data_IF_880043531184
#
_entry.id   IF_880043531184
#
_cell.length_a   1.000
_cell.length_b   1.000
_cell.length_c   1.000
_cell.angle_alpha   90.00
_cell.angle_beta   90.00
_cell.angle_gamma   90.00
#
_symmetry.space_group_name_H-M   'P 1'
#
loop_
_entity.id
_entity.type
_entity.pdbx_description
1 polymer ?
#
# COMPACT_ATOMS: atom_id res chain seq x y z
N UNK A 1 4.31 -21.08 -13.68
CA UNK A 1 4.84 -20.03 -13.38
C UNK A 1 5.42 -19.13 -14.49
N UNK A 2 4.54 -18.25 -14.25
CA UNK A 2 4.60 -17.01 -15.62
C UNK A 2 6.38 -16.35 -15.70
N UNK A 3 6.82 -16.47 -16.63
CA UNK A 3 8.32 -15.67 -16.64
C UNK A 3 8.02 -14.13 -15.76
N UNK A 4 9.11 -13.46 -15.36
CA UNK A 4 9.08 -12.44 -14.55
C UNK A 4 8.67 -11.31 -15.96
N UNK A 5 7.65 -10.45 -15.41
CA UNK A 5 7.58 -9.17 -15.57
C UNK A 5 8.81 -8.36 -16.19
N UNK A 6 9.67 -8.42 -15.22
CA UNK A 6 10.97 -7.61 -15.48
C UNK A 6 11.83 -7.89 -16.39
N UNK A 7 12.12 -9.18 -16.31
CA UNK A 7 12.69 -10.01 -17.19
C UNK A 7 12.43 -9.77 -18.77
N UNK A 8 11.11 -9.90 -18.82
CA UNK A 8 10.18 -9.53 -20.34
C UNK A 8 10.51 -8.07 -20.18
N UNK A 9 10.58 -7.07 -19.38
CA UNK A 9 10.88 -5.64 -20.18
C UNK A 9 12.37 -5.07 -20.23
N UNK A 10 13.15 -6.30 -19.76
CA UNK A 10 15.14 -5.95 -20.06
C UNK A 10 15.09 -5.14 -19.06
N UNK A 11 14.46 -5.27 -17.91
CA UNK A 11 14.83 -4.09 -16.93
C UNK A 11 14.96 -4.86 -15.01
N UNK A 12 15.12 -4.43 -14.77
CA UNK A 12 15.45 -5.01 -13.40
C UNK A 12 14.80 -4.28 -11.59
N UNK A 13 14.74 -4.74 -10.81
CA UNK A 13 13.89 -4.56 -9.35
C UNK A 13 14.39 -3.13 -9.24
N UNK A 14 16.24 -2.96 -9.40
CA UNK A 14 16.84 -1.82 -8.72
C UNK A 14 16.90 -0.89 -9.51
N UNK A 15 16.28 -0.46 -10.79
CA UNK A 15 15.94 0.66 -11.58
C UNK A 15 15.54 1.61 -11.41
N UNK A 16 13.75 1.01 -10.83
CA UNK A 16 13.22 2.08 -9.94
C UNK A 16 13.83 3.07 -8.97
N UNK A 17 14.26 2.29 -8.20
CA UNK A 17 14.84 3.09 -6.75
C UNK A 17 15.96 4.12 -7.20
N UNK A 18 16.52 4.49 -8.54
CA UNK A 18 17.72 5.25 -8.81
C UNK A 18 16.88 6.69 -8.79
N UNK A 19 15.27 6.45 -8.93
CA UNK A 19 14.21 7.29 -9.76
C UNK A 19 13.48 8.09 -8.53
N UNK A 20 12.58 8.80 -8.54
CA UNK A 20 11.75 9.74 -7.29
C UNK A 20 10.38 8.78 -7.20
N UNK A 21 10.67 9.14 -5.87
CA UNK A 21 9.44 8.16 -4.96
C UNK A 21 7.85 8.24 -6.01
N UNK A 22 8.08 9.33 -6.55
CA UNK A 22 6.47 9.53 -7.49
C UNK A 22 6.46 8.56 -8.51
N UNK A 23 7.81 7.84 -9.40
CA UNK A 23 8.25 7.32 -10.20
C UNK A 23 8.09 5.25 -10.03
N UNK A 24 8.98 5.63 -8.29
CA UNK A 24 8.78 4.34 -7.63
C UNK A 24 7.13 3.57 -7.88
N UNK A 25 6.42 4.21 -6.79
CA UNK A 25 4.98 4.22 -6.47
C UNK A 25 4.40 3.84 -7.72
N UNK A 26 4.39 4.06 -8.84
CA UNK A 26 4.22 3.87 -10.12
C UNK A 26 4.13 2.73 -11.01
N UNK A 27 5.52 2.48 -10.67
CA UNK A 27 6.51 1.39 -11.31
C UNK A 27 5.32 0.21 -10.79
N UNK A 28 5.43 0.49 -9.04
CA UNK A 28 4.93 -0.81 -8.21
C UNK A 28 3.46 -0.83 -8.67
N UNK A 29 2.75 0.40 -8.64
CA UNK A 29 1.50 0.35 -8.95
C UNK A 29 1.31 -1.00 -10.22
N UNK A 30 1.90 -0.58 -10.93
CA UNK A 30 1.87 -1.26 -12.58
C UNK A 30 2.14 -2.30 -12.26
N UNK A 31 2.94 -2.94 -11.97
CA UNK A 31 3.79 -4.64 -11.03
C UNK A 31 2.58 -5.09 -11.13
N UNK A 32 1.61 -4.61 -9.81
CA UNK A 32 0.33 -4.91 -8.62
C UNK A 32 -0.88 -4.76 -9.77
N UNK A 33 -0.81 -4.20 -10.48
CA UNK A 33 -2.17 -4.31 -11.65
C UNK A 33 -1.71 -5.09 -12.40
N UNK A 34 -0.78 -6.18 -13.11
CA UNK A 34 -0.56 -6.66 -13.43
C UNK A 34 -0.43 -8.03 -13.28
N UNK A 35 -0.61 -7.96 -11.99
CA UNK A 35 -0.11 -9.36 -11.05
C UNK A 35 1.35 -10.20 -11.25
N UNK A 36 1.91 -9.01 -10.85
CA UNK A 36 3.51 -8.93 -11.37
C UNK A 36 3.83 -8.99 -9.70
N UNK A 37 3.13 -10.11 -9.14
CA UNK A 37 3.23 -9.71 -7.24
C UNK A 37 5.09 -10.28 -6.56
N UNK A 38 5.14 -10.91 -7.07
CA UNK A 38 6.57 -11.05 -6.68
C UNK A 38 7.40 -9.71 -7.50
N UNK A 39 7.65 -9.92 -8.53
CA UNK A 39 8.55 -8.26 -9.19
C UNK A 39 7.82 -7.11 -8.42
N UNK A 40 7.27 -6.90 -7.89
CA UNK A 40 6.36 -5.62 -6.91
C UNK A 40 6.95 -5.43 -5.73
N UNK A 41 7.25 -6.83 -4.77
CA UNK A 41 7.86 -6.89 -4.07
C UNK A 41 9.73 -6.86 -4.10
N UNK A 42 10.62 -7.31 -5.14
CA UNK A 42 11.64 -6.71 -5.10
C UNK A 42 11.94 -5.38 -5.55
N UNK A 43 10.63 -4.67 -6.31
CA UNK A 43 11.00 -3.46 -6.68
C UNK A 43 10.93 -2.98 -5.37
N UNK A 44 10.03 -2.83 -4.33
CA UNK A 44 9.76 -2.31 -3.02
C UNK A 44 10.99 -2.92 -2.38
N UNK A 45 11.49 -3.42 -2.12
CA UNK A 45 12.94 -4.18 -1.51
C UNK A 45 14.26 -3.43 -1.81
N UNK A 46 13.99 -3.12 -2.92
CA UNK A 46 14.91 -2.35 -3.95
C UNK A 46 15.21 -1.10 -3.48
N UNK A 47 13.59 -0.77 -3.42
CA UNK A 47 13.43 0.94 -2.76
C UNK A 47 14.05 1.17 -1.84
N UNK A 48 13.28 -0.35 -0.82
CA UNK A 48 13.65 0.44 0.94
C UNK A 48 15.38 0.07 1.02
N UNK A 49 15.68 -0.68 0.63
CA UNK A 49 17.24 -0.57 0.62
C UNK A 49 18.51 0.59 0.12
N UNK A 50 17.43 1.23 -0.97
CA UNK A 50 18.10 2.73 -1.60
C UNK A 50 17.49 3.99 -0.95
N UNK A 51 16.55 4.03 0.11
CA UNK A 51 16.52 4.96 1.59
C UNK A 51 15.11 5.11 0.87
N UNK A 52 13.96 5.24 -0.19
CA UNK A 52 13.01 5.27 -0.61
C UNK A 52 12.13 5.17 0.48
N UNK A 53 10.91 6.19 0.72
CA UNK A 53 9.47 6.31 1.71
C UNK A 53 9.19 5.06 1.75
N UNK A 54 8.47 4.12 2.27
CA UNK A 54 8.00 2.90 2.60
C UNK A 54 6.40 3.25 1.56
N UNK A 55 5.66 1.88 1.13
CA UNK A 55 4.54 2.09 0.21
C UNK A 55 3.77 1.05 0.42
N UNK A 56 2.93 1.07 2.09
CA UNK A 56 2.39 0.05 2.57
C UNK A 56 1.31 -0.42 1.97
N UNK A 57 0.98 0.03 1.51
CA UNK A 57 -0.07 -0.11 0.51
C UNK A 57 -0.06 -1.11 -0.70
N UNK A 58 1.00 -0.59 -1.22
CA UNK A 58 1.31 -1.63 -2.60
C UNK A 58 2.07 -2.96 -1.96
N UNK A 59 2.99 -3.12 -0.89
CA UNK A 59 3.61 -3.59 -0.34
C UNK A 59 2.20 -4.71 -0.18
N UNK A 60 1.44 -4.72 0.62
CA UNK A 60 0.03 -5.31 0.87
C UNK A 60 -0.42 -6.03 0.17
N UNK A 61 -0.43 -5.21 -1.18
CA UNK A 61 -1.88 -6.01 -2.46
C UNK A 61 -0.33 -6.71 -3.28
N UNK A 62 0.44 -6.55 -2.70
CA UNK A 62 1.43 -7.55 -3.76
C UNK A 62 1.44 -8.92 -2.37
N UNK A 63 1.43 -8.43 -1.39
CA UNK A 63 1.49 -10.00 -0.18
C UNK A 63 0.35 -11.04 -0.61
N UNK A 64 -0.32 -10.10 -0.31
CA UNK A 64 -2.52 -10.51 -0.41
C UNK A 64 -2.04 -11.10 -1.72
N UNK A 65 -1.73 -10.95 -3.28
CA UNK A 65 -2.14 -11.29 -4.55
C UNK A 65 -1.26 -12.21 -4.66
N UNK A 66 0.21 -12.83 -3.54
CA UNK A 66 0.77 -14.48 -3.48
C UNK A 66 0.10 -15.28 -2.40
N UNK A 67 -1.02 -14.82 -1.91
CA UNK A 67 -1.61 -15.62 -0.82
C UNK A 67 -1.22 -15.47 0.45
N UNK A 68 -0.38 -13.94 0.71
CA UNK A 68 -0.34 -13.96 2.61
C UNK A 68 -0.99 -12.79 2.86
N UNK A 69 -2.63 -12.96 3.13
CA UNK A 69 -3.16 -11.72 3.24
C UNK A 69 -2.74 -11.53 4.81
N UNK A 70 -2.52 -12.39 5.95
CA UNK A 70 -2.62 -12.01 6.97
C UNK A 70 -0.78 -11.25 7.27
N UNK A 71 0.05 -11.54 6.32
CA UNK A 71 1.09 -10.47 6.31
C UNK A 71 0.75 -9.09 5.72
N UNK A 72 -0.07 -8.97 4.92
CA UNK A 72 -0.45 -7.58 4.35
C UNK A 72 -1.39 -7.09 5.57
N UNK A 73 -1.71 -7.40 5.88
CA UNK A 73 -2.38 -6.96 7.32
C UNK A 73 -1.63 -6.21 7.87
N UNK A 74 -0.65 -7.18 8.39
CA UNK A 74 0.47 -6.96 9.53
C UNK A 74 1.36 -5.99 9.17
N UNK A 75 1.77 -5.46 7.65
CA UNK A 75 2.07 -4.50 7.21
C UNK A 75 1.32 -3.08 7.18
N UNK A 76 0.55 -3.26 6.98
CA UNK A 76 -0.50 -2.09 7.15
C UNK A 76 -1.08 -1.37 8.48
N UNK A 77 -1.25 -2.43 9.50
CA UNK A 77 -1.33 -2.22 10.81
C UNK A 77 -0.33 -1.30 11.64
N UNK A 78 1.20 -2.08 10.98
CA UNK A 78 2.14 -1.55 11.73
C UNK A 78 2.59 -0.11 11.07
N UNK A 79 2.15 0.05 9.95
CA UNK A 79 2.21 1.36 9.23
C UNK A 79 1.09 2.37 9.70
N UNK A 80 0.05 2.06 10.15
CA UNK A 80 -0.81 2.78 10.79
C UNK A 80 -0.55 3.27 12.37
N UNK A 81 -0.10 2.43 12.79
CA UNK A 81 0.72 2.78 14.09
C UNK A 81 1.67 3.62 14.12
N UNK A 82 2.39 4.01 12.94
CA UNK A 82 3.48 5.01 12.59
C UNK A 82 2.94 6.26 12.44
N UNK A 83 2.01 6.18 11.71
CA UNK A 83 1.13 7.77 11.10
C UNK A 83 -0.40 7.17 10.35
N UNK A 84 -1.06 8.04 10.47
CA UNK A 84 -2.52 7.90 9.68
C UNK A 84 -2.03 7.92 8.19
N UNK A 85 -2.60 7.00 7.28
CA UNK A 85 -2.36 7.12 5.98
C UNK A 85 -3.68 6.67 5.40
N UNK A 86 -4.36 7.52 4.26
CA UNK A 86 -5.46 6.96 4.05
C UNK A 86 -5.36 6.06 2.71
N UNK A 87 -4.13 5.95 1.70
CA UNK A 87 -3.93 4.50 0.71
C UNK A 87 -3.83 3.23 2.47
N UNK A 88 -3.57 3.39 3.10
CA UNK A 88 -3.13 2.57 3.99
C UNK A 88 -4.40 1.59 4.97
N UNK A 89 -5.31 2.51 5.21
CA UNK A 89 -6.58 2.44 5.97
C UNK A 89 -7.25 2.27 4.71
N UNK A 90 -7.63 2.00 3.58
CA UNK A 90 -8.56 2.01 2.82
C UNK A 90 -8.05 0.56 2.51
N UNK A 91 -6.62 0.56 2.10
CA UNK A 91 -6.02 -1.39 1.82
C UNK A 91 -6.34 -2.31 2.92
N UNK A 92 -6.38 -1.60 4.16
CA UNK A 92 -7.02 -2.58 4.84
C UNK A 92 -7.90 -2.89 5.16
N UNK A 93 -9.22 -2.18 5.39
CA UNK A 93 -10.76 -2.27 4.97
C UNK A 93 -11.30 -3.30 3.88
N UNK A 94 -10.44 -2.94 2.73
CA UNK A 94 -10.72 -4.30 1.91
C UNK A 94 -10.47 -5.63 2.30
N UNK A 95 -9.09 -5.78 2.60
CA UNK A 95 -8.76 -7.10 3.17
C UNK A 95 -9.18 -7.77 4.22
N UNK A 96 -9.63 -6.54 5.32
CA UNK A 96 -10.46 -7.22 5.99
C UNK A 96 -11.96 -7.47 5.72
N UNK A 97 -12.92 -6.70 5.24
CA UNK A 97 -13.69 -7.13 4.15
C UNK A 97 -13.52 -8.13 3.35
N UNK A 98 -12.81 -8.79 2.64
CA UNK A 98 -12.13 -10.05 1.49
C UNK A 98 -12.37 -11.19 2.78
N UNK A 99 -11.38 -10.87 3.78
CA UNK A 99 -11.16 -12.58 4.91
C UNK A 99 -12.65 -12.46 5.84
N UNK A 100 -13.85 -12.01 5.20
CA UNK A 100 -14.60 -11.86 6.41
C UNK A 100 -15.00 -11.13 7.57
N UNK A 101 -13.80 -10.12 7.95
CA UNK A 101 -13.68 -9.87 9.06
C UNK A 101 -14.46 -8.29 9.11
N UNK A 102 -15.58 -8.49 8.90
CA UNK A 102 -16.70 -7.44 8.08
C UNK A 102 -17.03 -6.47 9.28
N UNK A 103 -17.11 -6.82 10.48
CA UNK A 103 -16.85 -6.11 12.05
C UNK A 103 -15.95 -5.01 12.20
N UNK A 104 -14.69 -5.56 11.93
CA UNK A 104 -13.32 -4.43 11.87
C UNK A 104 -13.16 -3.99 10.97
N UNK A 105 -13.73 -4.34 9.69
CA UNK A 105 -13.50 -3.19 8.54
C UNK A 105 -14.47 -2.37 8.96
N UNK A 106 -16.16 -2.11 9.31
CA UNK A 106 -16.63 -1.18 9.30
C UNK A 106 -16.15 -0.27 10.60
N UNK A 107 -15.10 -0.28 11.80
CA UNK A 107 -14.72 -0.08 12.96
C UNK A 107 -13.51 1.04 12.03
N UNK A 108 -13.12 0.42 11.38
CA UNK A 108 -11.44 1.37 10.92
C UNK A 108 -12.33 2.25 9.84
N UNK A 109 -13.37 2.02 8.86
CA UNK A 109 -13.91 2.98 8.55
C UNK A 109 -14.63 4.06 8.93
N UNK A 110 -15.16 3.84 10.41
CA UNK A 110 -15.86 4.69 11.19
C UNK A 110 -15.38 5.81 11.51
N UNK A 111 -14.07 4.88 12.20
CA UNK A 111 -12.62 5.74 12.28
C UNK A 111 -12.49 6.98 11.72
N UNK A 112 -11.54 6.71 9.92
CA UNK A 112 -11.53 7.11 8.89
C UNK A 112 -12.82 8.09 8.53
N UNK A 113 -14.08 7.88 8.72
CA UNK A 113 -15.06 9.21 8.87
C UNK A 113 -14.98 10.34 9.93
N UNK A 114 -14.54 9.67 10.99
CA UNK A 114 -15.09 10.58 11.77
C UNK A 114 -13.84 11.90 11.58
N UNK A 115 -12.28 11.40 11.45
CA UNK A 115 -10.97 11.96 11.66
C UNK A 115 -11.12 12.88 10.28
N UNK A 116 -11.82 12.56 8.67
CA UNK A 116 -12.22 13.54 7.76
C UNK A 116 -13.26 14.58 8.32
N UNK A 117 -14.16 14.15 9.19
CA UNK A 117 -15.28 14.98 9.81
C UNK A 117 -14.49 16.23 10.81
N UNK A 118 -13.69 15.96 11.62
CA UNK A 118 -13.02 16.23 12.11
C UNK A 118 -12.73 18.07 11.85
N UNK A 119 -11.97 17.41 10.41
CA UNK A 119 -10.92 18.15 9.45
C UNK A 119 -11.42 19.10 9.16
N UNK A 120 -13.10 18.82 8.56
CA UNK A 120 -13.61 19.86 7.70
C UNK A 120 -14.19 20.95 8.80
N UNK A 121 -15.13 20.32 10.17
CA UNK A 121 -15.48 21.34 11.39
C UNK A 121 -13.85 22.33 11.73
N UNK A 122 -12.62 21.82 11.48
CA UNK A 122 -11.82 22.58 12.00
C UNK A 122 -11.27 23.96 10.96
N UNK A 123 -11.61 23.44 9.66
CA UNK A 123 -11.65 24.04 8.77
C UNK A 123 -12.88 25.67 8.69
N UNK A 124 -13.62 24.96 8.90
CA UNK A 124 -14.81 25.65 9.00
C UNK A 124 -14.80 26.70 9.90
N UNK A 125 -14.40 26.41 11.11
CA UNK A 125 -14.06 27.48 12.36
C UNK A 125 -13.00 28.37 12.11
N UNK A 126 -11.58 28.04 11.22
CA UNK A 126 -10.51 28.54 11.22
C UNK A 126 -10.51 29.53 10.09
N UNK A 127 -11.89 29.96 9.31
CA UNK A 127 -12.15 30.42 8.28
C UNK A 127 -13.12 31.77 8.37
N UNK A 128 -13.76 31.37 9.62
CA UNK A 128 -14.55 32.35 10.29
C UNK A 128 -13.48 33.75 11.45
#
# INVERSE_FOLDING_TARGET
MGASLLEQLETSAAAPAEHSAGMVQRVVDFLVRWEAYADALECLEAAARAGQPPLPALHAAALNGLGYPAAAVEVLERSLAQGPSLPATVALVELLHASGAVDRAGQELDELLARAQGLSRAWYLAVL
#
